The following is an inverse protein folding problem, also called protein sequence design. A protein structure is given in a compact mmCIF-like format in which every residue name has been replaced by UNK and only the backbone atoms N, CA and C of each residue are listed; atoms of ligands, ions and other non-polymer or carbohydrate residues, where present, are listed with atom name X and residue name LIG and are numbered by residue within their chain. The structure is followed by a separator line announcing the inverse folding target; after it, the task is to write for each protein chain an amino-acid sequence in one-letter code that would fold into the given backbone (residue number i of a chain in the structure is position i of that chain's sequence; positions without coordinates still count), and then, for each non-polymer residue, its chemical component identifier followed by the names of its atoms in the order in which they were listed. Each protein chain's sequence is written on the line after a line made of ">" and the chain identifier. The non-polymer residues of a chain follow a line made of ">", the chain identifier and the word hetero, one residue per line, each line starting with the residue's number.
data_IF_014155647787
#
_entry.id   IF_014155647787
#
_cell.length_a   1.000
_cell.length_b   1.000
_cell.length_c   1.000
_cell.angle_alpha   90.00
_cell.angle_beta   90.00
_cell.angle_gamma   90.00
#
_symmetry.space_group_name_H-M   'P 1'
#
loop_
_entity.id
_entity.type
_entity.pdbx_description
1 polymer ?
#
# COMPACT_ATOMS: atom_id res chain seq x y z
N UNK A 1 -13.40 20.38 13.36
CA UNK A 1 -13.40 21.33 12.53
C UNK A 1 -14.34 20.89 11.03
N UNK A 2 -14.59 21.67 10.45
CA UNK A 2 -15.59 21.13 9.23
C UNK A 2 -14.57 21.96 8.06
N UNK A 3 -14.56 20.84 7.36
CA UNK A 3 -14.08 20.27 6.05
C UNK A 3 -12.73 21.70 5.91
N UNK A 4 -11.68 21.39 6.70
CA UNK A 4 -10.55 22.49 6.97
C UNK A 4 -9.74 22.20 5.47
N UNK A 5 -9.61 21.82 4.56
CA UNK A 5 -8.96 21.23 3.37
C UNK A 5 -9.55 21.60 2.15
N UNK A 6 -10.55 22.48 2.31
CA UNK A 6 -11.57 23.12 0.82
C UNK A 6 -10.46 24.42 -0.03
N UNK A 7 -9.67 24.53 0.76
CA UNK A 7 -8.59 25.60 0.02
C UNK A 7 -7.18 25.01 -0.15
N UNK A 8 -7.11 23.97 -0.01
CA UNK A 8 -5.52 23.36 0.07
C UNK A 8 -5.34 22.26 -1.23
N UNK A 9 -3.58 22.51 -1.35
CA UNK A 9 -3.83 21.45 -2.08
C UNK A 9 -3.24 20.16 -1.74
N UNK A 10 -3.32 18.75 -2.43
CA UNK A 10 -2.65 17.69 -1.47
C UNK A 10 -1.82 17.42 -0.98
N UNK A 11 -0.51 18.40 -1.24
CA UNK A 11 0.54 18.38 -0.73
C UNK A 11 0.18 19.63 0.85
N UNK A 12 -0.47 20.36 0.84
CA UNK A 12 -0.98 21.35 1.71
C UNK A 12 -1.87 21.00 2.82
N UNK A 13 -2.58 19.46 2.22
CA UNK A 13 -3.47 19.28 3.12
C UNK A 13 -2.75 18.00 4.22
N UNK A 14 -1.60 17.53 3.57
CA UNK A 14 -0.48 16.60 3.96
C UNK A 14 0.19 17.23 5.00
N UNK A 15 0.68 18.29 4.52
CA UNK A 15 1.20 19.28 5.50
C UNK A 15 0.35 19.75 7.14
N UNK A 16 -1.28 19.78 6.77
CA UNK A 16 -2.08 20.12 7.70
C UNK A 16 -2.17 18.65 8.65
N UNK A 17 -2.15 17.67 7.91
CA UNK A 17 -1.99 16.77 8.71
C UNK A 17 -0.62 16.59 9.92
N UNK A 18 0.17 17.32 9.76
CA UNK A 18 1.35 17.04 10.55
C UNK A 18 1.43 18.56 11.30
N UNK A 19 0.24 19.11 11.22
CA UNK A 19 0.08 20.23 12.40
C UNK A 19 -0.68 19.88 13.13
N UNK A 20 -1.57 19.28 12.49
CA UNK A 20 -2.45 18.20 13.63
C UNK A 20 -2.14 17.20 14.40
N UNK A 21 -1.13 16.80 13.98
CA UNK A 21 -0.13 15.46 15.02
C UNK A 21 0.68 16.47 16.04
N UNK A 22 1.25 17.47 15.18
CA UNK A 22 2.26 18.26 16.33
C UNK A 22 0.86 19.10 17.11
N UNK A 23 -0.48 19.39 17.58
CA UNK A 23 -1.45 19.56 18.25
C UNK A 23 -1.63 18.60 19.38
N UNK A 24 -1.89 17.42 18.80
CA UNK A 24 -2.75 16.23 19.38
C UNK A 24 -1.39 15.60 20.46
N UNK A 25 -0.15 15.48 19.81
CA UNK A 25 1.10 15.45 20.47
C UNK A 25 2.29 16.06 20.10
N UNK A 26 2.19 16.89 21.31
CA UNK A 26 3.32 18.72 20.95
C UNK A 26 4.66 17.48 21.20
N UNK A 27 5.49 18.14 21.00
CA UNK A 27 7.10 17.37 21.48
C UNK A 27 7.46 18.17 22.40
N UNK A 28 7.15 19.32 22.66
CA UNK A 28 7.41 21.11 23.88
C UNK A 28 6.51 20.29 24.75
N UNK A 29 7.13 19.58 26.30
CA UNK A 29 6.15 19.05 27.14
C UNK A 29 5.57 20.30 27.87
N UNK A 30 6.10 21.81 27.20
CA UNK A 30 5.31 22.93 28.19
C UNK A 30 4.08 23.04 27.44
N UNK A 31 3.73 22.47 26.38
CA UNK A 31 2.22 22.08 25.02
C UNK A 31 1.64 21.09 25.96
N UNK A 32 0.57 21.85 26.07
CA UNK A 32 -0.58 20.45 26.50
C UNK A 32 -1.15 20.39 24.95
N UNK A 33 -1.10 19.06 25.27
CA UNK A 33 -2.09 17.96 24.02
C UNK A 33 -3.49 19.27 23.93
N UNK A 34 -3.69 18.73 22.58
CA UNK A 34 -5.36 19.34 22.32
C UNK A 34 -6.04 17.72 21.40
N UNK A 35 -7.49 17.88 21.81
CA UNK A 35 -8.00 16.75 20.76
C UNK A 35 -8.02 17.89 19.57
N UNK A 36 -7.40 16.77 18.74
CA UNK A 36 -8.17 17.08 16.90
C UNK A 36 -9.42 16.58 16.35
N UNK A 37 -10.58 16.88 16.31
CA UNK A 37 -11.57 16.04 15.59
C UNK A 37 -12.01 17.05 14.23
N UNK A 38 -11.72 16.03 13.31
CA UNK A 38 -12.02 16.96 12.08
C UNK A 38 -13.16 15.94 10.63
N UNK A 39 -13.92 16.70 10.18
CA UNK A 39 -14.83 16.14 8.79
C UNK A 39 -14.09 16.53 7.40
N UNK A 40 -14.25 15.86 6.81
CA UNK A 40 -13.25 15.91 5.15
C UNK A 40 -13.80 15.36 4.41
N UNK A 41 -14.37 15.28 3.50
CA UNK A 41 -14.96 14.58 2.20
C UNK A 41 -13.53 14.48 1.12
N UNK A 42 -12.34 14.76 1.41
CA UNK A 42 -10.86 15.03 1.16
C UNK A 42 -9.78 13.40 1.30
N UNK A 43 -9.94 12.70 0.47
CA UNK A 43 -9.25 11.19 0.46
C UNK A 43 -7.42 12.08 1.11
N UNK A 44 -7.10 12.99 0.70
CA UNK A 44 -5.66 13.75 0.78
C UNK A 44 -5.93 14.51 2.66
N UNK A 45 -6.68 14.62 3.12
CA UNK A 45 -6.59 14.87 4.52
C UNK A 45 -6.92 13.30 5.60
N UNK A 46 -6.86 12.02 5.17
CA UNK A 46 -6.92 10.93 5.75
C UNK A 46 -5.69 10.58 6.17
N UNK A 47 -5.54 10.53 7.55
CA UNK A 47 -4.34 10.07 8.60
C UNK A 47 -4.20 8.54 8.45
N UNK A 48 -3.31 7.84 7.15
CA UNK A 48 -3.44 6.45 6.44
C UNK A 48 -2.98 5.53 7.62
N UNK A 49 -1.30 6.55 8.33
CA UNK A 49 -0.78 5.86 9.58
C UNK A 49 -1.16 5.58 10.92
N UNK A 50 -2.59 5.89 10.95
CA UNK A 50 -3.44 6.08 12.16
C UNK A 50 -4.80 5.79 12.19
N UNK A 51 -5.54 4.46 10.66
CA UNK A 51 -6.40 3.84 10.88
C UNK A 51 -7.21 3.80 11.45
N UNK A 52 -7.05 3.27 12.85
CA UNK A 52 -8.15 2.82 14.04
C UNK A 52 -8.07 4.59 14.69
N UNK A 53 -7.92 5.73 14.15
CA UNK A 53 -8.40 7.27 14.46
C UNK A 53 -9.53 7.28 13.04
N UNK A 54 -9.82 7.07 12.25
CA UNK A 54 -10.45 7.20 11.32
C UNK A 54 -11.71 6.64 11.52
N UNK A 55 -12.58 7.30 11.37
CA UNK A 55 -14.46 7.08 11.45
C UNK A 55 -14.82 7.37 9.92
N UNK A 56 -15.51 6.20 9.64
CA UNK A 56 -16.39 6.42 8.07
C UNK A 56 -18.19 6.41 8.41
N UNK A 57 -18.46 7.59 8.13
CA UNK A 57 -19.94 7.79 8.42
C UNK A 57 -20.69 7.54 7.22
N UNK A 58 -21.74 6.75 6.96
CA UNK A 58 -22.26 5.57 5.69
C UNK A 58 -24.16 6.17 5.96
N UNK A 59 -24.52 6.76 4.86
CA UNK A 59 -26.06 6.74 5.04
C UNK A 59 -26.71 5.90 4.55
N UNK A 60 -27.04 5.15 5.15
CA UNK A 60 -27.93 3.67 4.59
C UNK A 60 -29.12 4.35 4.14
N UNK A 61 -29.52 3.61 3.02
CA UNK A 61 -31.24 3.66 2.43
C UNK A 61 -31.87 3.58 3.51
N UNK A 62 -33.36 4.64 3.06
CA UNK A 62 -34.85 4.21 4.08
C UNK A 62 -34.54 4.41 5.69
N UNK A 63 -35.17 3.72 6.12
CA UNK A 63 -35.03 4.19 7.42
C UNK A 63 -33.74 3.33 8.60
N UNK A 64 -32.51 2.86 7.96
CA UNK A 64 -31.54 2.60 8.80
C UNK A 64 -30.86 3.61 9.45
N UNK A 65 -31.05 4.39 8.85
CA UNK A 65 -29.65 6.02 9.71
C UNK A 65 -28.37 5.68 9.54
N UNK A 66 -27.82 6.25 9.78
CA UNK A 66 -26.53 6.84 9.85
C UNK A 66 -25.54 5.58 10.59
N UNK A 67 -24.89 4.32 9.41
CA UNK A 67 -23.48 4.08 10.28
C UNK A 67 -22.58 3.96 10.43
N UNK A 68 -21.83 4.33 11.66
CA UNK A 68 -20.56 4.83 11.72
C UNK A 68 -19.65 3.63 11.91
N UNK A 69 -18.59 3.02 10.70
CA UNK A 69 -17.43 2.36 10.79
C UNK A 69 -16.35 2.59 11.69
N UNK A 70 -16.25 2.68 12.92
CA UNK A 70 -15.63 3.31 13.77
C UNK A 70 -13.94 2.77 13.71
N UNK A 71 -13.14 2.09 12.86
CA UNK A 71 -11.88 1.83 12.55
C UNK A 71 -11.76 1.06 10.94
N UNK A 72 -11.56 2.36 10.17
CA UNK A 72 -11.46 1.71 8.89
C UNK A 72 -10.05 0.67 8.46
N UNK A 73 -8.94 0.67 9.07
CA UNK A 73 -8.18 -0.15 8.71
C UNK A 73 -8.20 -1.76 9.19
N UNK A 74 -9.15 -2.01 10.06
CA UNK A 74 -9.87 -2.89 10.29
C UNK A 74 -10.82 -3.85 8.87
N UNK A 75 -10.70 -3.17 7.89
CA UNK A 75 -11.51 -3.37 6.96
C UNK A 75 -10.59 -3.40 5.69
N UNK A 76 -9.25 -3.27 5.86
CA UNK A 76 -8.31 -2.80 4.49
C UNK A 76 -9.09 -1.52 3.75
N UNK A 77 -9.39 -0.61 4.91
CA UNK A 77 -10.25 0.59 4.01
C UNK A 77 -11.00 0.34 3.24
N UNK A 78 -11.53 -0.95 2.92
CA UNK A 78 -12.82 -0.78 2.16
C UNK A 78 -14.07 0.06 2.65
N UNK A 79 -14.44 0.40 3.56
CA UNK A 79 -15.40 1.03 4.00
C UNK A 79 -14.96 2.82 3.35
N UNK A 80 -14.03 3.06 3.52
CA UNK A 80 -13.14 3.96 2.71
C UNK A 80 -13.66 4.00 0.68
N UNK A 81 -12.78 3.08 0.77
CA UNK A 81 -13.25 2.87 -0.74
C UNK A 81 -14.28 2.86 -1.59
N UNK A 82 -15.24 2.11 -0.37
CA UNK A 82 -16.31 2.18 -1.28
C UNK A 82 -17.35 3.39 -0.81
N UNK A 83 -17.12 4.06 -0.01
CA UNK A 83 -17.31 5.71 0.39
C UNK A 83 -16.83 6.74 -0.72
N UNK A 84 -15.77 6.08 -1.53
CA UNK A 84 -15.11 6.78 -2.43
C UNK A 84 -16.01 6.66 -3.63
N UNK A 85 -16.09 5.00 -3.99
CA UNK A 85 -16.49 4.70 -4.57
C UNK A 85 -15.74 3.56 -5.69
N UNK A 86 -15.71 3.06 -5.96
CA UNK A 86 -15.14 2.04 -6.97
C UNK A 86 -13.63 2.44 -8.04
N UNK A 87 -14.41 3.16 -8.94
CA UNK A 87 -13.36 3.53 -10.05
C UNK A 87 -12.18 5.06 -9.04
N UNK A 88 -13.04 5.98 -8.11
CA UNK A 88 -12.57 6.79 -7.49
C UNK A 88 -11.72 6.00 -6.94
N UNK A 89 -12.14 5.35 -5.79
CA UNK A 89 -10.83 4.47 -5.00
C UNK A 89 -9.59 4.12 -5.36
N UNK A 90 -9.70 3.14 -6.76
CA UNK A 90 -8.24 2.83 -7.42
C UNK A 90 -7.35 3.97 -7.66
N UNK A 91 -7.98 5.04 -8.09
CA UNK A 91 -6.97 5.72 -9.36
C UNK A 91 -6.91 7.11 -7.75
N UNK A 92 -7.31 7.28 -6.53
CA UNK A 92 -7.50 8.11 -6.01
C UNK A 92 -6.17 7.33 -5.04
N UNK A 93 -5.77 5.66 -4.91
CA UNK A 93 -4.16 5.28 -4.02
C UNK A 93 -3.27 5.59 -5.04
N UNK A 94 -3.41 5.78 -6.17
CA UNK A 94 -2.01 6.02 -6.79
C UNK A 94 -1.85 7.85 -6.78
N UNK A 95 -0.69 7.44 -5.28
CA UNK A 95 -0.32 8.80 -4.76
C UNK A 95 1.11 9.78 -5.89
N UNK A 96 1.64 10.80 -4.90
CA UNK A 96 2.92 11.39 -5.68
C UNK A 96 3.69 10.10 -5.58
N UNK A 97 4.02 8.69 -4.69
CA UNK A 97 4.80 8.00 -4.23
C UNK A 97 3.88 6.56 -4.24
N UNK A 98 4.47 5.75 -4.94
CA UNK A 98 3.67 4.23 -4.98
C UNK A 98 4.28 2.84 -5.07
N UNK A 99 4.09 2.33 -3.89
CA UNK A 99 5.07 1.01 -4.28
C UNK A 99 3.70 -0.03 -4.17
N UNK A 100 4.48 -0.50 -5.71
CA UNK A 100 3.38 -1.60 -6.60
C UNK A 100 3.50 -3.13 -5.57
N UNK A 101 2.63 -3.62 -5.28
CA UNK A 101 3.21 -4.98 -4.73
C UNK A 101 2.14 -5.99 -5.42
N UNK A 102 2.40 -7.12 -5.65
CA UNK A 102 1.55 -8.41 -5.93
C UNK A 102 0.12 -8.75 -5.35
N UNK A 103 0.20 -9.10 -4.72
CA UNK A 103 -0.70 -9.28 -3.49
C UNK A 103 -1.45 -8.04 -2.68
N UNK A 104 -2.58 -8.49 -2.84
CA UNK A 104 -3.44 -7.77 -0.93
C UNK A 104 -3.08 -8.23 0.06
N UNK A 105 -2.20 -9.57 0.12
CA UNK A 105 -2.07 -10.17 1.38
C UNK A 105 -0.45 -9.07 1.39
N UNK A 106 0.32 -8.56 0.77
CA UNK A 106 1.52 -7.85 1.01
C UNK A 106 1.27 -6.30 1.76
N UNK A 107 -0.05 -5.88 1.02
CA UNK A 107 -0.36 -4.82 1.78
C UNK A 107 -1.02 -4.99 2.89
N UNK A 108 -1.86 -6.04 3.24
CA UNK A 108 -1.92 -6.20 4.43
C UNK A 108 -0.93 -6.20 5.88
N UNK A 109 -0.07 -6.87 4.84
CA UNK A 109 1.14 -7.56 6.22
C UNK A 109 1.96 -6.31 6.09
N UNK A 110 2.14 -5.36 5.14
CA UNK A 110 3.01 -4.02 5.37
C UNK A 110 2.38 -2.97 6.20
N UNK A 111 1.09 -2.52 6.11
CA UNK A 111 0.25 -1.81 6.30
C UNK A 111 -0.07 -2.05 7.89
N UNK A 112 -0.25 -3.40 8.21
CA UNK A 112 -0.58 -3.88 9.54
C UNK A 112 0.91 -3.48 10.52
N UNK A 113 1.96 -3.74 9.97
CA UNK A 113 3.21 -4.06 10.76
C UNK A 113 4.02 -2.86 10.49
N UNK A 114 3.65 -1.69 10.15
CA UNK A 114 3.84 -0.35 9.57
C UNK A 114 3.40 0.22 11.02
N UNK A 115 2.16 -0.05 10.81
CA UNK A 115 1.08 0.36 12.25
C UNK A 115 1.65 -0.19 13.95
N UNK A 116 2.16 -1.29 13.48
CA UNK A 116 2.40 -1.86 15.14
C UNK A 116 4.03 -1.33 15.32
N UNK A 117 4.89 -1.17 14.42
CA UNK A 117 5.87 -0.18 14.64
C UNK A 117 5.64 1.14 15.04
N UNK A 118 4.88 1.95 14.45
CA UNK A 118 4.83 2.62 15.42
C UNK A 118 3.97 3.16 16.04
N UNK A 119 2.94 1.88 17.07
CA UNK A 119 2.74 1.82 18.22
C UNK A 119 3.64 1.42 19.32
N UNK A 120 4.83 0.41 18.54
CA UNK A 120 6.07 1.02 19.23
C UNK A 120 7.29 1.85 19.47
N UNK A 121 7.08 3.15 18.75
CA UNK A 121 7.29 4.54 18.86
C UNK A 121 8.58 4.15 17.76
N UNK A 122 8.88 3.02 16.72
CA UNK A 122 9.98 2.82 16.19
C UNK A 122 10.39 3.89 15.58
N UNK A 123 11.73 4.22 14.89
CA UNK A 123 12.02 5.53 14.60
C UNK A 123 11.38 5.75 13.18
N UNK A 124 10.73 7.28 12.55
CA UNK A 124 10.29 7.31 11.55
C UNK A 124 11.21 6.84 10.17
N UNK A 125 12.15 6.72 10.36
CA UNK A 125 13.38 6.14 9.06
C UNK A 125 12.92 4.65 9.46
N UNK A 126 12.74 4.03 10.42
CA UNK A 126 12.06 2.24 10.49
C UNK A 126 11.30 2.24 10.08
N UNK A 127 10.13 2.96 9.55
CA UNK A 127 8.50 2.89 9.10
C UNK A 127 8.73 3.32 7.90
N UNK A 128 7.58 2.74 7.31
CA UNK A 128 6.72 3.29 6.08
C UNK A 128 5.90 4.29 6.53
N UNK A 129 6.32 5.49 5.60
CA UNK A 129 5.14 6.57 6.05
C UNK A 129 3.79 6.43 4.87
N UNK A 130 2.88 5.61 5.27
CA UNK A 130 1.74 5.57 4.61
C UNK A 130 0.60 6.73 4.03
N UNK A 131 0.91 7.76 4.70
CA UNK A 131 0.31 9.12 4.46
C UNK A 131 1.12 9.75 3.13
N UNK A 132 2.49 9.52 2.65
CA UNK A 132 3.37 10.05 1.49
C UNK A 132 3.68 8.89 0.76
N UNK A 133 3.77 7.28 1.13
CA UNK A 133 3.73 6.29 0.03
C UNK A 133 2.40 6.05 0.23
N UNK A 134 1.71 5.09 -1.21
CA UNK A 134 0.53 4.16 -0.81
C UNK A 134 1.00 3.02 -1.48
N UNK A 135 0.59 2.06 -1.16
CA UNK A 135 0.51 0.45 -0.94
C UNK A 135 -0.81 0.43 -2.45
N UNK A 136 -0.09 -0.34 -3.47
CA UNK A 136 -1.08 -0.79 -5.04
C UNK A 136 -0.80 -1.91 -5.00
N UNK A 137 -1.59 -3.37 -4.49
CA UNK A 137 -1.81 -4.33 -4.87
C UNK A 137 -2.17 -4.84 -6.72
N UNK A 138 -1.30 -5.81 -7.18
CA UNK A 138 -1.72 -5.39 -8.40
C UNK A 138 -2.36 -7.18 -9.06
N UNK A 139 -2.79 -7.48 -7.94
CA UNK A 139 -3.30 -8.92 -7.75
C UNK A 139 -2.65 -10.39 -8.56
N UNK A 140 -1.35 -9.88 -9.60
CA UNK A 140 -0.15 -10.77 -9.49
C UNK A 140 0.82 -9.81 -10.18
N UNK A 141 2.19 -10.51 -9.68
CA UNK A 141 3.46 -10.32 -10.40
C UNK A 141 3.32 -9.44 -11.98
N UNK A 142 2.43 -10.75 -12.66
CA UNK A 142 2.52 -10.42 -14.07
C UNK A 142 1.25 -9.44 -14.16
N UNK A 143 0.51 -8.59 -13.27
CA UNK A 143 -0.05 -7.60 -13.54
C UNK A 143 0.97 -6.21 -13.74
N UNK A 144 2.00 -6.41 -12.34
CA UNK A 144 2.68 -5.20 -12.26
C UNK A 144 3.63 -4.51 -13.15
N UNK A 145 4.01 -5.04 -14.27
CA UNK A 145 4.52 -4.39 -15.66
C UNK A 145 3.25 -3.19 -16.60
N UNK A 146 1.88 -3.61 -16.20
CA UNK A 146 1.06 -3.11 -16.78
C UNK A 146 0.53 -1.69 -15.69
N UNK A 147 0.50 -2.03 -14.72
CA UNK A 147 0.06 -1.26 -13.96
C UNK A 147 0.97 -0.03 -13.94
N UNK A 148 2.44 -0.73 -13.77
CA UNK A 148 3.22 0.45 -13.91
C UNK A 148 3.32 1.24 -15.07
N UNK A 149 3.22 0.56 -16.16
CA UNK A 149 3.41 1.33 -17.45
C UNK A 149 2.04 2.66 -17.30
N UNK A 150 0.72 2.23 -16.82
CA UNK A 150 -0.74 3.42 -16.79
C UNK A 150 -0.25 3.77 -15.66
N UNK A 151 0.39 3.71 -14.84
CA UNK A 151 0.77 4.69 -13.49
C UNK A 151 1.57 5.96 -14.19
N UNK A 152 2.78 5.37 -15.05
CA UNK A 152 3.67 6.66 -15.36
C UNK A 152 3.13 7.84 -16.74
N UNK A 153 2.19 6.64 -17.04
CA UNK A 153 1.62 7.36 -18.16
C UNK A 153 2.27 8.26 -19.79
N UNK A 154 1.74 8.82 -20.29
CA UNK A 154 2.69 9.93 -20.80
C UNK A 154 2.82 10.97 -20.41
N UNK A 155 2.17 11.32 -19.46
CA UNK A 155 2.35 12.60 -19.09
C UNK A 155 3.96 13.14 -18.29
N UNK A 156 3.87 14.73 -18.40
CA UNK A 156 5.24 15.47 -18.26
C UNK A 156 5.53 15.18 -16.57
N UNK A 157 5.26 15.19 -15.43
CA UNK A 157 4.77 14.68 -14.36
C UNK A 157 4.53 13.36 -14.14
N UNK A 158 5.22 12.59 -13.84
CA UNK A 158 5.02 11.14 -13.58
C UNK A 158 5.05 10.65 -12.11
N UNK A 159 4.19 9.86 -11.47
CA UNK A 159 3.93 9.43 -10.22
C UNK A 159 5.19 8.72 -9.99
N UNK A 160 6.12 8.73 -8.55
CA UNK A 160 7.18 8.24 -7.91
C UNK A 160 6.59 6.51 -8.37
N UNK A 161 7.18 5.86 -8.40
CA UNK A 161 7.17 4.13 -8.48
C UNK A 161 8.02 3.51 -7.78
N UNK A 162 8.20 2.34 -7.28
CA UNK A 162 8.39 1.57 -6.31
C UNK A 162 8.15 0.41 -6.66
N UNK A 163 8.77 -0.87 -7.13
CA UNK A 163 8.05 -2.06 -7.25
C UNK A 163 8.49 -3.17 -6.16
N UNK A 164 7.62 -3.79 -5.77
CA UNK A 164 8.37 -5.08 -4.68
C UNK A 164 7.93 -6.00 -4.97
N UNK A 165 8.86 -7.13 -5.67
CA UNK A 165 8.31 -8.60 -6.01
C UNK A 165 8.76 -9.85 -5.09
N UNK A 166 8.26 -10.73 -5.06
CA UNK A 166 9.29 -12.40 -4.82
C UNK A 166 9.74 -12.45 -5.79
N UNK A 167 10.62 -13.68 -5.29
CA UNK A 167 11.61 -13.99 -5.95
C UNK A 167 11.48 -15.59 -6.45
N UNK A 168 10.28 -15.36 -6.99
CA UNK A 168 10.00 -16.84 -7.48
C UNK A 168 9.79 -16.30 -9.25
N UNK A 169 9.75 -17.53 -10.19
CA UNK A 169 9.36 -17.67 -11.09
C UNK A 169 8.46 -16.50 -12.02
N UNK A 170 7.73 -15.85 -10.99
CA UNK A 170 6.79 -15.02 -11.54
C UNK A 170 7.44 -13.45 -11.61
N UNK A 171 7.57 -13.29 -10.13
CA UNK A 171 8.42 -12.25 -9.79
C UNK A 171 9.80 -11.90 -10.72
N UNK A 172 10.26 -12.59 -11.25
CA UNK A 172 11.73 -12.79 -12.28
C UNK A 172 11.04 -12.29 -13.27
N UNK A 173 9.69 -12.89 -13.98
CA UNK A 173 9.12 -12.51 -15.27
C UNK A 173 8.75 -10.79 -15.34
N UNK A 174 8.22 -10.49 -13.99
CA UNK A 174 7.84 -9.46 -14.27
C UNK A 174 8.78 -8.31 -13.83
N UNK A 175 10.02 -8.11 -13.49
CA UNK A 175 11.45 -7.87 -13.10
C UNK A 175 11.83 -7.31 -14.49
N UNK A 176 11.99 -8.64 -15.63
CA UNK A 176 12.10 -8.74 -16.73
C UNK A 176 11.29 -8.09 -17.70
N UNK A 177 10.30 -8.05 -17.57
CA UNK A 177 9.20 -7.09 -18.07
C UNK A 177 9.09 -5.29 -17.91
N UNK A 178 9.53 -5.80 -16.51
CA UNK A 178 9.69 -4.02 -16.52
C UNK A 178 11.13 -3.40 -16.93
N UNK A 179 11.96 -4.04 -17.13
CA UNK A 179 13.20 -4.24 -17.75
C UNK A 179 13.48 -3.77 -19.24
N UNK A 180 12.46 -4.83 -20.12
CA UNK A 180 12.50 -4.40 -20.80
C UNK A 180 11.42 -3.44 -21.33
N UNK A 181 9.88 -3.66 -20.82
CA UNK A 181 9.37 -2.56 -21.22
C UNK A 181 8.55 -3.09 -22.58
N UNK A 182 7.82 -1.94 -23.17
CA UNK A 182 7.33 -1.88 -24.44
C UNK A 182 7.90 -1.18 -25.83
N UNK A 183 8.21 -1.76 -26.53
CA UNK A 183 8.89 -1.50 -27.82
C UNK A 183 10.48 -1.07 -27.23
N UNK A 184 11.23 -2.04 -26.11
CA UNK A 184 12.14 -1.79 -25.82
C UNK A 184 12.84 -0.81 -24.75
N UNK A 185 11.76 -0.11 -24.44
CA UNK A 185 11.92 0.64 -23.24
C UNK A 185 11.82 0.56 -21.95
N UNK A 186 12.87 0.89 -20.85
CA UNK A 186 12.77 0.63 -19.96
C UNK A 186 11.25 1.42 -19.32
N UNK A 187 10.56 0.72 -18.24
CA UNK A 187 9.66 0.97 -17.76
C UNK A 187 9.78 1.89 -16.45
N UNK A 188 10.68 1.31 -15.45
CA UNK A 188 11.10 2.15 -14.68
C UNK A 188 13.12 1.93 -14.33
N UNK A 189 13.32 2.74 -13.12
CA UNK A 189 14.67 2.35 -12.94
C UNK A 189 15.07 1.55 -12.33
N UNK A 190 16.01 0.44 -13.06
CA UNK A 190 16.18 -1.08 -11.81
C UNK A 190 16.16 -0.92 -10.48
N UNK A 191 17.03 0.34 -9.85
CA UNK A 191 17.13 0.52 -8.61
C UNK A 191 15.68 0.93 -7.46
N UNK A 192 14.86 1.06 -8.47
CA UNK A 192 13.45 0.96 -8.04
C UNK A 192 12.78 -0.14 -8.25
N UNK A 193 13.21 -1.83 -8.80
CA UNK A 193 12.40 -2.96 -8.53
C UNK A 193 13.42 -3.86 -7.44
N UNK A 194 12.79 -3.55 -6.20
CA UNK A 194 13.46 -4.64 -5.29
C UNK A 194 12.30 -6.13 -5.41
N UNK A 195 13.95 -6.45 -5.46
CA UNK A 195 12.72 -8.43 -5.19
C UNK A 195 13.64 -9.12 -3.39
N UNK A 196 12.29 -9.27 -2.67
CA UNK A 196 12.68 -9.93 -1.67
C UNK A 196 13.89 -10.61 -1.61
N UNK A 197 14.20 -11.86 -2.26
CA UNK A 197 15.44 -12.28 -2.29
C UNK A 197 16.96 -11.61 -2.74
N UNK A 198 16.55 -10.37 -2.72
CA UNK A 198 17.51 -9.46 -3.00
C UNK A 198 17.77 -9.03 -1.15
N UNK A 199 17.60 -9.11 -0.66
CA UNK A 199 17.39 -8.81 1.22
C UNK A 199 18.54 -9.52 1.62
N UNK A 200 19.58 -8.79 2.33
CA UNK A 200 20.65 -9.33 2.61
C UNK A 200 19.65 -10.09 4.22
N UNK A 201 20.51 -11.46 4.04
CA UNK A 201 20.05 -13.13 4.69
C UNK A 201 20.46 -12.41 6.74
N UNK A 202 21.51 -11.70 6.22
CA UNK A 202 22.17 -11.18 8.00
C UNK A 202 21.22 -10.30 8.59
N UNK A 203 20.87 -9.84 8.00
CA UNK A 203 19.50 -8.41 8.48
C UNK A 203 17.82 -8.97 8.61
N UNK A 204 17.62 -10.34 8.05
CA UNK A 204 16.21 -10.68 8.06
C UNK A 204 16.23 -12.67 8.10
N UNK A 205 15.75 -13.03 9.42
CA UNK A 205 15.39 -14.08 9.40
C UNK A 205 14.24 -14.80 9.14
N UNK A 206 14.18 -15.83 8.21
CA UNK A 206 13.29 -16.39 7.37
C UNK A 206 12.87 -17.30 8.15
N UNK A 207 11.88 -18.20 8.17
CA UNK A 207 11.43 -19.78 8.68
C UNK A 207 11.66 -20.42 7.66
N UNK A 208 11.43 -20.23 6.33
CA UNK A 208 12.22 -20.75 5.01
C UNK A 208 13.44 -21.40 4.99
N UNK A 209 13.37 -22.70 4.46
CA UNK A 209 14.73 -23.52 4.79
C UNK A 209 15.58 -22.68 3.37
N UNK A 210 15.28 -22.28 2.34
CA UNK A 210 15.84 -21.39 1.67
C UNK A 210 15.72 -20.00 1.66
N UNK A 211 15.52 -18.88 2.60
CA UNK A 211 15.31 -17.58 2.53
C UNK A 211 14.22 -17.00 1.95
N UNK A 212 14.43 -15.68 2.33
CA UNK A 212 13.03 -15.00 1.87
C UNK A 212 12.37 -15.25 0.36
N UNK A 213 11.83 -16.00 0.13
CA UNK A 213 11.07 -15.40 -1.76
C UNK A 213 10.08 -15.03 -1.32
N UNK A 214 9.22 -15.41 -0.48
CA UNK A 214 7.91 -14.57 -0.75
C UNK A 214 7.71 -13.87 0.53
N UNK A 215 6.88 -12.89 0.37
CA UNK A 215 6.33 -11.31 2.31
C UNK A 215 6.14 -12.26 2.80
N UNK A 216 5.53 -13.85 3.01
CA UNK A 216 5.10 -14.39 4.22
C UNK A 216 6.04 -15.52 4.51
N UNK A 217 7.26 -15.69 3.62
CA UNK A 217 8.69 -16.01 4.35
C UNK A 217 9.35 -15.03 5.41
N UNK A 218 8.72 -14.37 5.85
CA UNK A 218 9.03 -13.09 6.60
C UNK A 218 8.60 -13.51 7.76
N UNK A 219 7.55 -14.23 8.14
CA UNK A 219 6.41 -14.43 9.28
C UNK A 219 6.96 -15.24 9.88
N UNK A 220 7.06 -14.94 11.28
CA UNK A 220 8.12 -16.39 12.20
C UNK A 220 6.79 -17.58 12.39
N UNK A 221 7.28 -19.14 12.61
CA UNK A 221 6.11 -19.95 12.22
C UNK A 221 5.48 -19.60 13.44
N UNK A 222 6.02 -19.41 14.49
CA UNK A 222 4.96 -19.36 16.04
C UNK A 222 3.85 -18.56 15.77
N UNK A 223 3.90 -17.39 15.10
CA UNK A 223 3.01 -16.54 14.45
C UNK A 223 2.22 -17.00 13.98
N UNK A 224 2.64 -17.06 12.37
CA UNK A 224 2.05 -18.38 11.53
C UNK A 224 1.18 -19.71 11.65
N UNK A 225 1.59 -19.79 12.96
CA UNK A 225 0.50 -21.35 13.54
C UNK A 225 -0.49 -20.64 14.64
N UNK A 226 -0.01 -19.31 15.10
CA UNK A 226 -0.76 -18.99 15.81
C UNK A 226 -2.46 -18.22 15.35
N UNK A 227 -1.64 -17.81 14.06
CA UNK A 227 -2.68 -17.09 12.85
C UNK A 227 -3.38 -18.18 12.26
N UNK A 228 -3.15 -19.44 11.49
CA UNK A 228 -4.13 -20.41 11.30
C UNK A 228 -4.93 -21.22 12.41
N UNK A 229 -4.60 -20.88 13.51
CA UNK A 229 -5.82 -21.36 14.43
C UNK A 229 -6.63 -20.09 14.89
N UNK A 230 -6.01 -18.99 14.68
CA UNK A 230 -7.26 -17.55 14.70
C UNK A 230 -7.54 -17.81 13.19
N UNK A 231 -7.28 -17.82 11.97
CA UNK A 231 -8.31 -18.05 10.73
C UNK A 231 -9.45 -19.46 10.89
N UNK A 232 -8.82 -20.86 11.28
CA UNK A 232 -9.82 -21.69 11.69
C UNK A 232 -10.61 -20.83 12.62
N UNK A 233 -11.04 -20.04 13.69
CA UNK A 233 -11.99 -19.95 14.54
C UNK A 233 -13.19 -18.55 13.80
N UNK A 234 -12.21 -17.93 12.81
CA UNK A 234 -13.33 -16.94 11.81
C UNK A 234 -14.00 -17.39 10.74
N UNK A 235 -13.26 -18.81 9.97
CA UNK A 235 -13.73 -19.34 9.05
C UNK A 235 -13.83 -20.50 8.87
N UNK A 236 -13.86 -21.28 9.85
CA UNK A 236 -14.14 -22.61 9.75
C UNK A 236 -15.57 -23.12 10.60
N UNK A 237 -16.55 -24.13 10.63
CA UNK A 237 -16.92 -24.87 11.37
C UNK A 237 -16.27 -24.87 12.90
N UNK A 238 -17.36 -24.91 14.19
CA UNK A 238 -16.51 -25.19 15.15
C UNK A 238 -15.92 -26.53 15.55
N UNK A 239 -16.03 -27.28 14.86
CA UNK A 239 -15.64 -28.52 14.64
C UNK A 239 -14.41 -28.77 14.29
N UNK A 240 -14.22 -28.20 12.87
CA UNK A 240 -13.13 -27.96 11.92
C UNK A 240 -12.06 -27.04 12.77
N UNK A 241 -12.61 -25.78 13.36
CA UNK A 241 -12.05 -25.14 14.05
C UNK A 241 -11.38 -25.81 15.48
N UNK A 242 -11.79 -26.77 16.16
CA UNK A 242 -11.19 -27.62 17.26
C UNK A 242 -9.77 -28.16 16.54
N UNK A 243 -9.84 -29.15 15.44
CA UNK A 243 -9.02 -29.80 15.41
C UNK A 243 -7.83 -28.99 14.81
N UNK A 244 -7.62 -27.86 14.05
CA UNK A 244 -6.76 -27.18 14.03
C UNK A 244 -6.12 -26.27 15.19
N UNK A 245 -6.41 -26.34 16.42
CA UNK A 245 -5.95 -25.84 17.28
C UNK A 245 -5.04 -26.53 18.19
N UNK A 246 -4.99 -27.63 17.24
CA UNK A 246 -4.02 -28.91 18.24
C UNK A 246 -2.48 -28.54 17.36
N UNK A 247 -2.71 -27.60 16.12
CA UNK A 247 -1.53 -27.61 15.25
C UNK A 247 -0.57 -27.01 15.79
N UNK A 248 0.81 -27.46 15.96
CA UNK A 248 2.33 -26.58 16.69
C UNK A 248 3.27 -26.83 15.99
N UNK A 249 4.35 -25.76 15.65
CA UNK A 249 5.11 -25.70 14.97
C UNK A 249 5.88 -26.53 14.61
N UNK A 250 6.32 -27.70 14.92
CA UNK A 250 7.13 -28.98 14.88
C UNK A 250 5.69 -30.19 13.79
N UNK A 251 4.60 -29.59 13.67
CA UNK A 251 3.73 -30.22 12.63
C UNK A 251 3.92 -29.43 11.28
N UNK A 252 4.45 -28.03 11.02
CA UNK A 252 4.96 -27.90 9.68
C UNK A 252 6.30 -28.00 9.44
N UNK A 253 6.03 -28.85 7.94
CA UNK A 253 7.16 -29.30 6.76
C UNK A 253 7.08 -28.13 5.70
N UNK A 254 8.21 -28.63 5.21
CA UNK A 254 8.99 -27.12 4.09
C UNK A 254 9.45 -28.19 2.76
N UNK A 255 9.64 -29.39 3.19
CA UNK A 255 10.18 -30.62 2.03
C UNK A 255 9.99 -30.38 0.93
N UNK A 256 8.26 -30.30 0.94
CA UNK A 256 7.66 -29.71 -0.48
C UNK A 256 6.68 -28.78 -0.41
N UNK A 257 7.24 -27.42 -0.20
CA UNK A 257 6.22 -26.44 0.29
C UNK A 257 7.48 -25.15 -0.82
N UNK A 258 7.10 -24.42 -1.35
CA UNK A 258 7.63 -22.96 -1.97
C UNK A 258 7.41 -21.95 -1.05
N UNK A 259 7.67 -22.13 0.18
CA UNK A 259 7.71 -21.23 1.32
C UNK A 259 6.56 -21.24 2.31
N UNK A 260 7.04 -20.18 3.31
CA UNK A 260 5.80 -20.28 4.44
C UNK A 260 4.42 -20.57 4.60
N UNK A 261 3.89 -19.72 3.56
CA UNK A 261 2.74 -20.30 3.25
C UNK A 261 2.20 -21.12 2.91
N UNK A 262 2.76 -22.37 2.01
CA UNK A 262 2.27 -23.06 1.43
C UNK A 262 2.47 -24.65 2.43
N UNK A 263 3.62 -24.68 3.31
CA UNK A 263 4.14 -25.01 4.36
C UNK A 263 2.91 -24.95 5.63
N UNK A 264 2.00 -23.81 6.26
CA UNK A 264 1.46 -23.41 6.60
C UNK A 264 -0.04 -24.25 6.40
N UNK A 265 -0.36 -23.96 5.06
CA UNK A 265 -1.58 -24.11 4.13
C UNK A 265 -1.38 -26.11 4.32
N UNK A 266 -0.02 -26.93 3.50
CA UNK A 266 -0.17 -28.33 4.29
C UNK A 266 -0.72 -28.61 5.50
N UNK A 267 -0.04 -28.33 6.75
CA UNK A 267 0.13 -28.68 7.45
C UNK A 267 -1.65 -28.10 8.37
N UNK A 268 -2.41 -26.74 8.06
CA UNK A 268 -3.53 -27.14 8.32
C UNK A 268 -4.30 -28.31 7.84
N UNK A 269 -4.23 -28.86 6.58
CA UNK A 269 -4.97 -29.20 6.00
C UNK A 269 -4.81 -30.97 6.28
N UNK A 270 -3.42 -31.08 6.91
CA UNK A 270 -3.27 -32.40 7.56
C UNK A 270 -4.28 -32.56 8.89
N UNK A 271 -5.18 -31.65 9.88
CA UNK A 271 -5.69 -31.34 10.32
C UNK A 271 -6.69 -31.38 10.02
N UNK A 272 -7.46 -30.79 8.98
CA UNK A 272 -9.21 -30.63 8.32
C UNK A 272 -8.67 -30.82 6.88
N UNK A 273 -8.81 -32.30 6.41
CA UNK A 273 -8.69 -32.36 4.79
C UNK A 273 -9.84 -31.43 3.88
N UNK A 274 -9.20 -31.02 2.88
CA UNK A 274 -9.52 -29.72 1.91
C UNK A 274 -9.72 -28.61 2.32
N UNK A 275 -9.26 -27.92 3.68
CA UNK A 275 -9.02 -27.10 4.16
C UNK A 275 -8.08 -26.51 3.56
N UNK A 276 -8.75 -25.12 2.59
CA UNK A 276 -7.65 -24.01 1.95
C UNK A 276 -7.51 -23.24 2.34
N UNK A 277 -5.91 -22.40 2.66
CA UNK A 277 -5.87 -21.47 3.72
C UNK A 277 -5.31 -20.02 2.96
N UNK A 278 -6.23 -18.88 2.64
CA UNK A 278 -5.98 -18.05 1.68
C UNK A 278 -5.26 -17.21 2.08
N UNK A 279 -4.32 -16.76 1.06
CA UNK A 279 -3.53 -15.46 1.57
C UNK A 279 -3.98 -13.98 2.02
N UNK A 280 -5.26 -13.80 1.81
CA UNK A 280 -5.27 -12.11 2.23
C UNK A 280 -6.07 -12.58 3.96
N UNK A 281 -6.66 -14.22 4.32
CA UNK A 281 -7.23 -14.42 5.01
C UNK A 281 -6.35 -14.62 6.50
N UNK A 282 -4.87 -15.51 5.46
CA UNK A 282 -4.16 -15.12 6.53
C UNK A 282 -3.36 -14.52 7.41
N UNK A 283 -2.85 -13.40 6.31
CA UNK A 283 -2.32 -11.77 6.73
C UNK A 283 -3.11 -11.08 7.45
N UNK A 284 -4.34 -11.44 7.52
CA UNK A 284 -5.31 -10.58 8.85
C UNK A 284 -5.33 -11.39 9.56
N UNK A 285 -5.04 -12.53 10.00
CA UNK A 285 -5.30 -13.42 10.99
C UNK A 285 -3.74 -13.19 11.92
N UNK A 286 -2.37 -13.13 11.06
CA UNK A 286 -1.17 -12.67 11.41
C UNK A 286 -0.98 -11.68 12.31
N UNK A 287 -1.75 -10.29 11.06
CA UNK A 287 -1.50 -8.71 12.04
C UNK A 287 -2.87 -8.85 13.51
N UNK A 288 -3.74 -9.28 13.42
CA UNK A 288 -4.58 -9.56 14.77
C UNK A 288 -3.62 -10.69 15.79
N UNK A 289 -2.96 -11.72 15.24
CA UNK A 289 -2.14 -12.30 16.37
C UNK A 289 -1.36 -11.31 17.07
N UNK A 290 -0.63 -10.81 16.19
CA UNK A 290 0.64 -9.70 16.90
C UNK A 290 -0.11 -8.55 17.58
N UNK A 291 -1.48 -8.05 17.01
CA UNK A 291 -1.98 -7.12 17.92
C UNK A 291 -2.43 -7.26 19.30
N UNK A 292 -2.40 -8.37 19.60
CA UNK A 292 -3.88 -9.32 20.86
C UNK A 292 -2.92 -10.19 21.40
N UNK A 293 -1.70 -10.56 21.07
CA UNK A 293 -0.80 -11.53 22.29
C UNK A 293 0.09 -10.76 23.00
N UNK A 294 0.03 -10.81 23.86
CA UNK A 294 0.52 -9.77 25.02
C UNK A 294 1.94 -11.10 25.21
N UNK A 295 1.92 -12.59 24.80
CA UNK A 295 2.88 -13.13 24.66
C UNK A 295 3.60 -13.98 24.22
N UNK A 296 3.93 -13.29 22.64
CA UNK A 296 4.62 -13.44 21.46
C UNK A 296 5.67 -12.18 21.30
N UNK A 297 5.22 -11.32 22.17
CA UNK A 297 6.87 -10.31 21.80
C UNK A 297 7.87 -10.93 22.04
N UNK A 298 7.97 -12.35 22.97
CA UNK A 298 9.34 -12.62 23.64
C UNK A 298 9.90 -13.93 21.97
N UNK A 299 8.69 -14.01 21.14
CA UNK A 299 9.23 -14.93 20.01
C UNK A 299 8.87 -13.92 18.85
N UNK A 300 9.04 -12.73 18.71
CA UNK A 300 9.54 -11.45 17.43
C UNK A 300 10.92 -10.92 18.57
N UNK A 301 11.26 -11.20 19.69
CA UNK A 301 12.77 -11.25 20.40
C UNK A 301 13.73 -12.38 19.93
N UNK A 302 13.64 -13.42 20.03
CA UNK A 302 14.15 -14.52 19.57
C UNK A 302 15.12 -14.55 18.37
N UNK A 303 14.51 -13.67 17.49
CA UNK A 303 14.76 -13.71 16.02
C UNK A 303 15.69 -12.51 15.68
N UNK A 304 16.20 -11.62 17.02
CA UNK A 304 16.78 -10.51 16.66
C UNK A 304 18.41 -10.90 17.47
N UNK A 305 19.51 -10.85 16.73
CA UNK A 305 20.59 -10.22 17.05
C UNK A 305 20.53 -9.40 18.27
N UNK A 306 21.26 -9.36 19.42
CA UNK A 306 21.97 -8.46 20.23
C UNK A 306 21.68 -7.16 20.03
N UNK A 307 20.55 -6.89 21.09
CA UNK A 307 20.06 -5.29 21.63
C UNK A 307 21.11 -4.94 22.70
N UNK A 308 22.02 -4.36 21.74
CA UNK A 308 23.45 -3.91 22.30
C UNK A 308 23.47 -2.81 23.47
N UNK A 309 22.74 -3.06 24.99
CA UNK A 309 22.50 -2.48 26.40
C UNK A 309 23.50 -1.78 26.60
N UNK A 310 23.07 -0.59 26.70
CA UNK A 310 23.47 0.56 27.47
C UNK A 310 24.85 0.80 27.24
N UNK A 311 25.32 2.09 26.89
CA UNK A 311 26.47 2.82 26.87
C UNK A 311 26.77 4.34 27.29
N UNK A 312 26.02 4.34 28.24
CA UNK A 312 26.05 6.48 28.78
C UNK A 312 26.88 7.38 27.93
N UNK A 313 26.29 8.57 27.51
CA UNK A 313 26.58 9.73 27.38
C UNK A 313 28.08 10.37 27.67
N UNK A 314 28.35 10.76 26.18
CA UNK A 314 29.65 11.86 26.99
C UNK A 314 29.34 12.97 25.11
N UNK A 315 29.08 14.14 25.17
CA UNK A 315 28.65 15.19 24.62
C UNK A 315 30.39 15.75 23.92
N UNK A 316 30.69 15.99 22.62
CA UNK A 316 32.10 16.76 22.23
C UNK A 316 31.75 16.98 20.44
N UNK A 317 31.64 18.59 21.10
CA UNK A 317 31.70 19.26 19.76
C UNK A 317 33.16 19.22 19.02
N UNK A 318 32.93 18.88 17.50
CA UNK A 318 34.17 19.32 17.04
C UNK A 318 33.46 19.76 15.99
N UNK A 319 34.46 21.25 15.35
CA UNK A 319 34.10 22.63 14.44
C UNK A 319 33.99 22.53 12.97
N UNK A 320 33.55 23.80 12.44
CA UNK A 320 34.08 24.64 11.57
C UNK A 320 34.40 23.49 9.98
N UNK A 321 33.89 23.91 9.03
CA UNK A 321 34.37 23.71 7.50
C UNK A 321 35.60 25.09 7.01
N UNK A 322 36.09 24.59 6.39
CA UNK A 322 35.82 25.30 4.88
C UNK A 322 35.87 24.47 3.81
N UNK A 323 35.35 24.64 2.37
CA UNK A 323 35.27 25.94 1.45
C UNK A 323 36.10 25.23 0.47
N UNK A 324 35.29 24.49 -0.33
CA UNK A 324 35.77 24.83 -2.19
C UNK A 324 34.75 24.90 -2.97
N UNK A 325 34.12 26.21 -3.52
CA UNK A 325 34.46 27.22 -4.79
C UNK A 325 33.96 25.96 -6.11
N UNK A 326 32.79 26.58 -6.52
CA UNK A 326 32.51 26.57 -7.56
C UNK A 326 33.40 26.76 -8.80
N UNK A 327 33.37 26.16 -10.06
CA UNK A 327 33.33 27.11 -11.39
C UNK A 327 32.30 26.42 -12.28
N UNK A 328 32.56 27.41 -13.50
CA UNK A 328 31.11 26.82 -14.46
C UNK A 328 32.53 26.74 -15.61
N UNK A 329 31.69 26.08 -16.62
CA UNK A 329 32.61 26.21 -17.95
C UNK A 329 31.45 25.81 -18.75
N UNK A 330 31.34 27.08 -19.79
CA UNK A 330 30.60 27.23 -21.07
C UNK A 330 31.62 26.55 -21.78
N UNK A 331 30.47 25.44 -22.85
CA UNK A 331 30.87 24.85 -24.04
C UNK A 331 29.87 24.89 -25.70
N UNK A 332 29.13 25.49 -25.90
CA UNK A 332 28.10 25.49 -26.91
C UNK A 332 29.16 24.57 -28.52
N UNK A 333 28.17 23.51 -29.32
CA UNK A 333 28.57 23.40 -30.22
C UNK A 333 27.47 23.41 -31.34
N UNK A 334 27.44 23.79 -32.55
CA UNK A 334 26.45 23.81 -33.12
C UNK A 334 26.83 23.25 -34.88
N UNK A 335 26.19 22.35 -34.79
CA UNK A 335 26.38 21.89 -36.80
C UNK A 335 27.22 21.50 -37.24
N UNK A 336 27.33 21.11 -38.63
CA UNK A 336 25.81 20.67 -39.34
C UNK A 336 25.84 19.79 -40.40
N UNK A 337 24.73 19.27 -40.94
CA UNK A 337 25.17 18.73 -41.98
C UNK A 337 24.14 17.21 -42.80
N UNK A 338 23.14 17.57 -42.83
CA UNK A 338 21.98 17.06 -44.26
C UNK A 338 22.33 15.78 -44.71
N UNK A 339 21.83 14.66 -44.95
CA UNK A 339 21.54 14.21 -46.66
C UNK A 339 20.62 13.27 -46.80
N UNK A 340 19.31 13.18 -47.29
CA UNK A 340 18.26 12.49 -47.34
C UNK A 340 18.51 11.53 -48.41
N UNK A 341 17.91 10.31 -48.30
CA UNK A 341 18.06 9.25 -49.34
C UNK A 341 16.55 8.68 -49.26
N UNK A 342 15.59 8.69 -50.41
CA UNK A 342 14.62 8.28 -50.59
C UNK A 342 14.91 6.67 -51.23
N UNK A 343 13.90 5.53 -50.22
CA UNK A 343 14.05 4.54 -51.26
C UNK A 343 12.60 3.33 -50.88
N UNK A 344 11.41 3.83 -51.65
CA UNK A 344 10.88 2.53 -52.17
C UNK A 344 10.13 1.42 -51.12
N UNK A 345 9.03 1.38 -49.91
CA UNK A 345 7.88 0.46 -50.94
C UNK A 345 8.36 -1.06 -50.55
N UNK A 346 7.30 -1.73 -50.08
CA UNK A 346 6.85 -2.30 -49.83
C UNK A 346 5.13 -2.55 -49.41
N UNK A 347 4.05 -2.30 -49.89
CA UNK A 347 3.12 -2.14 -49.05
C UNK A 347 2.08 -3.70 -48.89
N UNK A 348 1.39 -3.62 -47.50
CA UNK A 348 0.66 -4.33 -47.25
C UNK A 348 -0.30 -3.80 -46.71
N UNK A 349 -1.65 -3.70 -47.44
CA UNK A 349 -2.44 -3.03 -47.31
C UNK A 349 -3.75 -3.88 -46.31
N UNK A 350 -4.18 -2.89 -45.47
CA UNK A 350 -5.65 -3.15 -44.50
C UNK A 350 -6.60 -2.54 -44.34
N UNK A 351 -7.45 -3.40 -44.93
CA UNK A 351 -8.99 -2.41 -44.93
C UNK A 351 -9.26 -1.90 -43.67
N UNK A 352 -10.22 -0.53 -43.94
CA UNK A 352 -10.91 0.45 -42.94
C UNK A 352 -12.05 0.00 -43.38
N UNK A 353 -12.92 -0.94 -42.36
CA UNK A 353 -14.52 -0.67 -42.02
C UNK A 353 -14.92 0.01 -41.31
N UNK A 354 -15.44 1.26 -42.02
CA UNK A 354 -16.26 2.11 -41.42
C UNK A 354 -17.53 1.03 -40.57
N UNK A 355 -17.80 1.34 -39.47
CA UNK A 355 -18.81 1.27 -39.12
C UNK A 355 -19.21 2.69 -38.09
N UNK A 356 -20.38 3.13 -38.22
CA UNK A 356 -21.10 4.29 -37.87
C UNK A 356 -21.95 3.67 -36.69
N UNK A 357 -21.91 4.35 -35.60
CA UNK A 357 -22.25 4.48 -34.57
C UNK A 357 -22.50 6.41 -33.74
N UNK A 358 -23.71 6.79 -33.71
CA UNK A 358 -23.63 8.28 -33.61
C UNK A 358 -23.54 8.90 -32.08
N UNK A 359 -22.72 9.59 -32.13
CA UNK A 359 -22.68 10.47 -30.57
C UNK A 359 -23.52 11.15 -30.31
N UNK A 360 -24.52 11.26 -29.21
CA UNK A 360 -25.48 11.86 -28.75
C UNK A 360 -24.30 13.27 -28.33
N UNK A 361 -25.33 14.35 -28.76
CA UNK A 361 -24.81 15.63 -27.93
C UNK A 361 -26.26 15.95 -27.06
N UNK A 362 -25.66 16.65 -25.86
CA UNK A 362 -26.67 17.44 -24.98
C UNK A 362 -27.43 18.42 -25.92
N UNK A 363 -28.97 18.05 -25.26
CA UNK A 363 -29.59 19.22 -26.05
C UNK A 363 -30.27 20.26 -24.61
N UNK A 364 -29.37 21.55 -24.92
CA UNK A 364 -29.97 22.65 -23.96
C UNK A 364 -31.32 23.22 -24.73
N UNK A 365 -32.36 23.07 -23.57
CA UNK A 365 -33.55 23.95 -24.29
C UNK A 365 -34.42 24.85 -23.11
N UNK A 366 -33.90 25.90 -23.89
CA UNK A 366 -34.53 27.20 -23.13
C UNK A 366 -36.17 26.97 -22.76
N UNK A 367 -36.08 27.76 -21.14
CA UNK A 367 -37.30 28.03 -20.86
C UNK A 367 -37.31 29.28 -19.88
N UNK A 368 -37.43 30.33 -20.51
CA UNK A 368 -37.92 31.54 -19.96
C UNK A 368 -39.29 31.82 -19.36
N UNK A 369 -39.10 32.67 -18.23
CA UNK A 369 -40.36 33.39 -17.07
C UNK A 369 -41.36 32.80 -17.53
N UNK A 370 -42.38 32.55 -16.25
CA UNK A 370 -43.29 33.10 -15.89
C UNK A 370 -43.53 33.40 -14.43
N UNK A 371 -43.82 34.86 -14.19
CA UNK A 371 -44.44 35.39 -13.22
C UNK A 371 -45.33 35.18 -12.65
N UNK A 372 -45.54 35.06 -11.78
CA UNK A 372 -47.46 35.41 -11.06
C UNK A 372 -47.56 34.91 -9.65
N UNK A 373 -47.15 35.74 -8.79
CA UNK A 373 -48.29 36.01 -7.62
C UNK A 373 -48.64 35.29 -6.57
N UNK A 374 -48.49 35.50 -5.08
CA UNK A 374 -49.48 35.79 -3.95
C UNK A 374 -50.55 35.06 -3.83
N UNK A 375 -50.22 33.99 -2.77
CA UNK A 375 -51.41 33.52 -2.13
C UNK A 375 -51.09 33.18 -0.70
N UNK A 376 -51.32 33.87 0.33
CA UNK A 376 -51.41 33.81 1.30
C UNK A 376 -52.03 32.31 2.15
N UNK A 377 -51.70 32.12 3.86
CA UNK A 377 -52.34 31.62 4.87
C UNK A 377 -52.44 30.15 4.89
N UNK A 378 -52.51 29.76 6.19
CA UNK A 378 -53.05 28.67 6.86
C UNK A 378 -52.54 27.15 7.00
N UNK A 379 -52.22 26.86 8.11
CA UNK A 379 -52.41 25.32 8.81
C UNK A 379 -51.14 24.51 8.61
#
# INVERSE_FOLDING_TARGET
>A
MDEPDAYLSSSGQQDLLRIFEGFAHPQDPKRAPCQVVYVTHSPFLIDKNHGERIRVLEKREGDEGTRVVRNASRNHYEPLRSAFGGFVAETTFISNCNLMLEGMSDQILLAGMSARLRQQKAPALDNIDLNALTLVPAGSASHIPYMVYLARGRDADRPAVIVLLGSDEAGDKARKGLQRGSQGKRLIDPDLILQLGDVPGDKVASTATDGVRTIEDLIPLAIGVSAVKRYANDFLEPEQSQQVQSLDVGDVDFSDCDGTHEALAAAAQSKVPGLHLDKVGLARSVIDSIRYSSGLDDALHTMGVGVCSQGSSQFAAAPGRPGSKLRPGFGSWLGPGRVEQHGSSSGVRFRTVRGHVPLCAPVVSDLQSRSCHDATDAT
#
